data_IF_287043008997
#
_entry.id   IF_287043008997
#
_cell.length_a   1.000
_cell.length_b   1.000
_cell.length_c   1.000
_cell.angle_alpha   90.00
_cell.angle_beta   90.00
_cell.angle_gamma   90.00
#
_symmetry.space_group_name_H-M   'P 1'
#
loop_
_entity.id
_entity.type
_entity.pdbx_description
1 polymer ?
#
# COMPACT_ATOMS: atom_id res chain seq x y z
N UNK A 1 15.43 -5.85 -9.82
CA UNK A 1 14.92 -4.99 -8.92
C UNK A 1 15.80 -5.29 -7.97
N UNK A 2 15.65 -4.03 -6.92
CA UNK A 2 16.56 -4.14 -5.91
C UNK A 2 15.76 -5.20 -4.50
N UNK A 3 16.86 -6.09 -4.65
CA UNK A 3 16.81 -7.09 -3.04
C UNK A 3 15.50 -6.55 -1.94
N UNK A 4 15.60 -5.69 -1.86
CA UNK A 4 14.76 -4.67 -0.67
C UNK A 4 13.79 -3.84 -0.73
N UNK A 5 13.07 -4.20 -1.88
CA UNK A 5 11.54 -3.31 -2.22
C UNK A 5 10.22 -3.92 -2.24
N UNK A 6 9.45 -3.02 -1.50
CA UNK A 6 8.03 -3.53 -1.07
C UNK A 6 6.93 -2.19 -2.02
N UNK A 7 6.22 -2.77 -2.58
CA UNK A 7 4.94 -2.17 -3.27
C UNK A 7 4.05 -2.16 -1.91
N UNK A 8 3.52 -0.64 -1.69
CA UNK A 8 3.17 -0.45 -0.50
C UNK A 8 1.56 0.15 -1.39
N UNK A 9 0.49 0.25 -0.60
CA UNK A 9 -1.02 0.70 -1.24
C UNK A 9 -1.27 1.73 -0.12
N UNK A 10 -1.95 2.54 -0.49
CA UNK A 10 -2.00 3.68 0.90
C UNK A 10 -3.88 3.83 0.35
N UNK A 11 -4.69 3.28 1.46
CA UNK A 11 -6.00 3.76 1.38
C UNK A 11 -6.13 5.65 1.79
N UNK A 12 -7.28 6.06 0.97
CA UNK A 12 -8.98 5.35 0.26
C UNK A 12 -8.11 5.12 -0.73
N UNK A 13 -8.76 4.02 -1.48
CA UNK A 13 -8.84 3.91 -3.34
C UNK A 13 -10.35 3.92 -3.68
N UNK A 14 -10.45 3.93 -4.69
CA UNK A 14 -12.02 3.49 -5.22
C UNK A 14 -12.33 1.76 -4.68
N UNK A 15 -13.63 1.57 -4.22
CA UNK A 15 -14.17 0.53 -3.56
C UNK A 15 -14.12 -1.27 -4.17
N UNK A 16 -14.13 -1.06 -5.72
CA UNK A 16 -13.72 -1.90 -7.11
C UNK A 16 -12.29 -2.12 -6.75
N UNK A 17 -11.35 -1.51 -6.40
CA UNK A 17 -10.02 -1.64 -7.00
C UNK A 17 -9.58 -3.08 -6.66
N UNK A 18 -9.91 -3.34 -5.57
CA UNK A 18 -9.26 -5.06 -5.51
C UNK A 18 -9.41 -5.98 -6.47
N UNK A 19 -11.25 -5.82 -7.24
CA UNK A 19 -11.71 -6.64 -8.28
C UNK A 19 -11.05 -5.97 -9.43
N UNK A 20 -10.84 -5.05 -9.60
CA UNK A 20 -10.31 -4.54 -10.65
C UNK A 20 -8.95 -4.85 -10.93
N UNK A 21 -8.19 -5.01 -9.97
CA UNK A 21 -6.38 -5.15 -10.12
C UNK A 21 -6.48 -6.41 -10.38
N UNK A 22 -7.42 -7.63 -10.27
CA UNK A 22 -7.32 -8.99 -9.69
C UNK A 22 -7.34 -9.23 -11.30
N UNK A 23 -8.56 -8.58 -12.02
CA UNK A 23 -8.22 -8.81 -13.82
C UNK A 23 -7.85 -7.89 -15.10
N UNK A 24 -7.07 -7.24 -14.08
CA UNK A 24 -6.03 -6.49 -14.78
C UNK A 24 -4.26 -6.71 -15.47
N UNK A 25 -3.92 -7.25 -16.38
CA UNK A 25 -3.07 -8.27 -16.99
C UNK A 25 -1.60 -7.27 -16.44
N UNK A 26 -1.48 -6.33 -16.42
CA UNK A 26 -0.49 -5.92 -16.33
C UNK A 26 0.12 -5.97 -14.65
N UNK A 27 -0.77 -5.63 -13.82
CA UNK A 27 -1.07 -6.05 -12.55
C UNK A 27 -0.49 -7.30 -12.17
N UNK A 28 -1.37 -8.58 -12.82
CA UNK A 28 -1.15 -9.97 -12.95
C UNK A 28 0.84 -9.47 -12.75
N UNK A 29 0.95 -9.09 -14.27
CA UNK A 29 2.96 -9.42 -13.95
C UNK A 29 3.46 -8.65 -13.52
N UNK A 30 2.87 -7.71 -13.11
CA UNK A 30 3.89 -7.18 -11.74
C UNK A 30 4.34 -7.86 -10.54
N UNK A 31 6.07 -8.13 -10.38
CA UNK A 31 6.73 -9.10 -9.12
C UNK A 31 6.16 -8.69 -8.14
N UNK A 32 6.28 -7.05 -7.92
CA UNK A 32 5.56 -6.73 -6.32
C UNK A 32 4.32 -6.48 -5.76
N UNK A 33 3.24 -7.19 -7.16
CA UNK A 33 2.19 -6.52 -6.73
C UNK A 33 1.12 -8.27 -6.10
N UNK A 34 2.12 -9.01 -5.82
CA UNK A 34 1.88 -10.30 -5.25
C UNK A 34 1.33 -10.20 -4.16
N UNK A 35 2.44 -9.17 -2.84
CA UNK A 35 2.38 -9.31 -1.52
C UNK A 35 2.43 -7.64 -1.06
N UNK A 36 1.45 -6.93 -2.18
CA UNK A 36 1.70 -5.25 -1.30
C UNK A 36 1.45 -5.03 0.07
N UNK A 37 1.73 -4.08 0.78
CA UNK A 37 1.67 -3.40 2.12
C UNK A 37 0.14 -3.02 1.82
N UNK A 38 -0.87 -3.02 2.35
CA UNK A 38 -1.85 -2.17 2.21
C UNK A 38 -1.72 -1.52 3.80
N UNK A 39 -2.45 0.27 3.36
CA UNK A 39 -1.96 0.89 4.34
C UNK A 39 -3.42 1.91 5.03
N UNK A 40 -3.49 2.04 5.88
CA UNK A 40 -4.77 2.81 6.22
C UNK A 40 -4.90 3.69 5.58
N UNK A 41 -5.51 4.88 5.98
CA UNK A 41 -5.56 6.12 4.89
C UNK A 41 -4.54 7.15 5.83
N UNK A 42 -4.00 8.17 5.40
CA UNK A 42 -2.85 9.16 6.04
C UNK A 42 -2.91 10.10 4.59
N UNK A 43 -3.51 11.29 4.85
CA UNK A 43 -3.47 12.40 4.30
C UNK A 43 -2.25 12.50 4.02
N UNK A 44 -1.84 12.46 2.29
CA UNK A 44 -0.24 12.80 1.53
C UNK A 44 0.09 14.62 1.58
N UNK A 45 -1.21 15.46 1.94
CA UNK A 45 -0.98 16.73 1.69
C UNK A 45 -0.99 17.55 2.97
N UNK A 46 -0.41 16.95 4.53
CA UNK A 46 -1.23 17.92 5.50
C UNK A 46 0.84 17.82 6.14
N UNK A 47 1.48 17.93 5.83
CA UNK A 47 2.45 18.22 6.10
C UNK A 47 3.03 17.55 7.19
N UNK A 48 4.61 18.01 7.94
CA UNK A 48 4.47 17.12 9.34
C UNK A 48 3.87 16.20 9.93
N UNK A 49 2.59 16.99 10.79
CA UNK A 49 1.58 16.02 11.33
C UNK A 49 1.25 14.50 10.64
N UNK A 50 1.22 14.66 9.11
CA UNK A 50 0.67 13.91 8.63
C UNK A 50 1.92 13.05 8.22
N UNK A 51 3.15 13.46 7.79
CA UNK A 51 4.33 12.95 7.82
C UNK A 51 4.36 11.61 9.17
N UNK A 52 4.71 12.13 9.95
CA UNK A 52 4.64 11.79 11.43
C UNK A 52 3.81 10.24 11.56
N UNK A 53 2.10 10.95 10.83
CA UNK A 53 1.14 9.68 11.30
C UNK A 53 1.51 8.48 9.76
N UNK A 54 2.20 8.91 8.76
CA UNK A 54 2.89 7.91 7.85
C UNK A 54 3.88 7.05 8.32
N UNK A 55 5.03 7.60 8.75
CA UNK A 55 5.70 7.01 9.49
C UNK A 55 5.42 5.66 10.61
N UNK A 56 4.37 5.86 11.31
CA UNK A 56 4.37 5.05 12.42
C UNK A 56 3.16 3.88 11.89
N UNK A 57 2.50 4.25 10.53
CA UNK A 57 1.52 3.51 10.21
C UNK A 57 2.72 2.37 9.34
N UNK A 58 3.32 3.07 8.86
CA UNK A 58 3.96 2.04 7.72
C UNK A 58 5.20 1.41 8.87
N UNK A 59 5.62 1.59 10.25
CA UNK A 59 6.63 0.67 10.91
C UNK A 59 5.35 -0.21 11.28
N UNK A 60 4.24 0.19 11.44
CA UNK A 60 3.41 -1.27 11.97
C UNK A 60 3.12 -2.04 10.94
N UNK A 61 2.49 -1.62 9.70
CA UNK A 61 2.36 -2.36 8.72
C UNK A 61 3.97 -3.28 8.29
N UNK A 62 5.47 -2.71 8.13
CA UNK A 62 5.95 -3.90 7.94
C UNK A 62 6.61 -4.45 8.80
N UNK A 63 6.15 -4.73 10.44
CA UNK A 63 6.54 -5.20 11.13
C UNK A 63 5.17 -6.04 11.33
N UNK A 64 3.99 -5.90 11.14
CA UNK A 64 3.05 -6.65 11.77
C UNK A 64 1.82 -6.93 10.21
N UNK A 65 2.05 -6.62 9.42
CA UNK A 65 1.04 -7.13 8.25
C UNK A 65 0.10 -5.32 8.08
N UNK A 66 -0.67 -5.57 7.11
CA UNK A 66 -1.03 -4.47 6.74
C UNK A 66 -2.64 -5.15 6.22
N UNK A 67 -3.55 -3.95 6.04
CA UNK A 67 -4.97 -4.04 5.98
C UNK A 67 -5.32 -4.97 4.85
N UNK A 68 -6.48 -5.51 4.38
CA UNK A 68 -6.78 -6.27 3.29
C UNK A 68 -7.18 -5.44 2.19
N UNK A 69 -7.47 -6.06 1.13
CA UNK A 69 -7.80 -5.04 -0.18
C UNK A 69 -9.81 -4.11 0.02
#
# INVERSE_FOLDING_TARGET
MAENSRLVVVKPYPANIGSALHYNTLWQHLAMAKDPLILPAVWTFGGIPSAQRFAEILAKGLLHGGEQW
#
